data_IF_050518209721
#
_entry.id   IF_050518209721
#
_cell.length_a   1.000
_cell.length_b   1.000
_cell.length_c   1.000
_cell.angle_alpha   90.00
_cell.angle_beta   90.00
_cell.angle_gamma   90.00
#
_symmetry.space_group_name_H-M   'P 1'
#
loop_
_entity.id
_entity.type
_entity.pdbx_description
1 polymer ?
#
# COMPACT_ATOMS: atom_id res chain seq x y z
N UNK A 1 7.26 -0.09 -19.80
CA UNK A 1 7.54 -1.61 -19.66
C UNK A 1 6.38 -1.89 -20.90
N UNK A 2 6.60 -1.89 -22.14
CA UNK A 2 5.23 -2.00 -23.55
C UNK A 2 4.90 -3.23 -23.33
N UNK A 3 4.19 -3.93 -22.05
CA UNK A 3 4.06 -5.48 -21.86
C UNK A 3 1.88 -4.76 -21.70
N UNK A 4 1.14 -5.94 -22.28
CA UNK A 4 0.15 -5.30 -22.46
C UNK A 4 -1.16 -5.94 -21.62
N UNK A 5 -0.24 -6.53 -20.48
CA UNK A 5 -0.88 -6.95 -19.14
C UNK A 5 -0.42 -6.45 -17.89
N UNK A 6 -1.33 -6.64 -16.98
CA UNK A 6 -0.68 -6.12 -15.42
C UNK A 6 -0.54 -7.03 -14.97
N UNK A 7 0.86 -6.92 -13.87
CA UNK A 7 1.08 -7.90 -12.62
C UNK A 7 1.06 -7.54 -11.16
N UNK A 8 0.88 -8.13 -10.20
CA UNK A 8 1.10 -8.02 -9.10
C UNK A 8 2.11 -7.24 -8.72
N UNK A 9 3.25 -6.92 -9.11
CA UNK A 9 4.13 -5.90 -8.63
C UNK A 9 3.84 -4.35 -9.55
N UNK A 10 3.09 -4.34 -10.64
CA UNK A 10 2.77 -3.30 -10.57
C UNK A 10 1.89 -2.32 -9.93
N UNK A 11 0.70 -3.40 -9.44
CA UNK A 11 -0.25 -3.30 -8.41
C UNK A 11 0.63 -2.62 -6.67
N UNK A 12 1.60 -3.12 -6.47
CA UNK A 12 1.94 -3.38 -5.35
C UNK A 12 3.18 -1.76 -5.85
N UNK A 13 3.23 -1.65 -6.65
CA UNK A 13 4.26 -0.01 -6.84
C UNK A 13 3.15 1.28 -6.57
N UNK A 14 1.68 0.65 -7.52
CA UNK A 14 0.83 1.38 -7.38
C UNK A 14 0.44 2.25 -5.72
N UNK A 15 0.13 0.81 -4.93
CA UNK A 15 -0.59 0.62 -4.17
C UNK A 15 -0.36 1.78 -3.31
N UNK A 16 0.82 1.94 -2.64
CA UNK A 16 0.93 3.38 -1.82
C UNK A 16 0.96 4.91 -2.40
N UNK A 17 1.04 5.45 -3.55
CA UNK A 17 0.34 6.61 -4.21
C UNK A 17 -0.87 6.96 -4.21
N UNK A 18 -1.55 5.52 -4.66
CA UNK A 18 -2.73 5.14 -4.85
C UNK A 18 -3.64 5.41 -3.21
N UNK A 19 -2.92 5.18 -2.53
CA UNK A 19 -3.84 4.86 -1.53
C UNK A 19 -3.88 6.04 -0.11
N UNK A 20 -2.72 6.26 -0.03
CA UNK A 20 -1.92 7.19 0.96
C UNK A 20 -2.99 8.14 1.33
N UNK A 21 -3.64 8.89 0.29
CA UNK A 21 -4.83 9.44 0.83
C UNK A 21 -5.78 9.43 1.09
N UNK A 22 -6.12 7.76 1.06
CA UNK A 22 -7.31 7.72 0.80
C UNK A 22 -7.67 6.72 2.52
N UNK A 23 -6.57 6.17 3.35
CA UNK A 23 -6.64 5.70 4.48
C UNK A 23 -6.01 6.77 5.62
N UNK A 24 -7.08 6.93 6.44
CA UNK A 24 -7.24 7.90 7.61
C UNK A 24 -6.58 7.20 8.99
N UNK A 25 -5.48 7.45 9.67
CA UNK A 25 -4.75 6.56 10.69
C UNK A 25 -5.30 7.36 11.97
N UNK A 26 -5.59 6.54 13.21
CA UNK A 26 -6.22 7.55 14.20
C UNK A 26 -5.59 8.48 14.66
N UNK A 27 -5.90 9.36 15.67
CA UNK A 27 -5.18 10.17 16.31
C UNK A 27 -3.83 9.91 17.26
N UNK A 28 -4.30 8.53 17.71
CA UNK A 28 -3.35 7.70 18.60
C UNK A 28 -2.48 7.52 18.05
N UNK A 29 -2.01 6.61 16.77
CA UNK A 29 -1.58 6.37 16.25
C UNK A 29 -0.70 7.48 15.78
N UNK A 30 -1.13 7.92 14.75
CA UNK A 30 -0.69 9.54 13.95
C UNK A 30 0.55 10.45 15.39
N UNK A 31 0.46 10.12 16.61
CA UNK A 31 0.82 10.38 17.86
C UNK A 31 2.21 9.66 18.31
N UNK A 32 1.96 8.62 17.69
CA UNK A 32 3.13 7.46 18.04
C UNK A 32 3.68 7.36 16.57
N UNK A 33 3.89 8.46 15.67
CA UNK A 33 4.76 8.52 14.35
C UNK A 33 3.82 8.18 13.39
N UNK A 34 3.33 7.01 13.51
CA UNK A 34 2.81 5.94 12.37
C UNK A 34 2.04 6.58 11.47
N UNK A 35 2.34 6.60 10.14
CA UNK A 35 2.02 7.50 9.07
C UNK A 35 0.83 5.84 7.87
N UNK A 36 0.05 6.90 7.36
CA UNK A 36 -0.65 5.35 6.44
C UNK A 36 0.26 5.02 5.53
N UNK A 37 1.09 5.72 5.03
CA UNK A 37 2.81 4.69 4.42
C UNK A 37 2.75 3.10 4.34
N UNK A 38 3.41 3.61 6.14
CA UNK A 38 3.57 2.67 6.53
C UNK A 38 2.58 1.31 6.72
N UNK A 39 1.15 1.61 7.20
CA UNK A 39 0.14 0.77 7.36
C UNK A 39 -0.25 0.28 5.98
N UNK A 40 -0.36 0.96 4.70
CA UNK A 40 -0.34 0.43 3.89
C UNK A 40 0.81 -0.69 3.17
N UNK A 41 1.76 -0.41 3.56
CA UNK A 41 2.67 -1.43 3.49
C UNK A 41 2.96 -2.57 4.27
N UNK A 42 2.39 -2.59 5.47
CA UNK A 42 2.32 -4.12 6.10
C UNK A 42 1.21 -4.44 5.43
N UNK A 43 0.14 -3.71 5.01
CA UNK A 43 -0.98 -4.41 4.55
C UNK A 43 -0.67 -5.36 3.71
N UNK A 44 0.00 -4.76 2.49
CA UNK A 44 0.42 -5.34 1.48
C UNK A 44 1.68 -6.44 1.45
N UNK A 45 2.18 -6.21 2.30
CA UNK A 45 3.39 -7.67 2.63
C UNK A 45 2.54 -8.68 3.16
N UNK A 46 1.45 -8.66 3.88
CA UNK A 46 0.31 -9.57 4.41
C UNK A 46 -0.46 -10.66 3.38
N UNK A 47 -0.08 -9.71 2.09
CA UNK A 47 -1.19 -10.43 0.88
C UNK A 47 -0.48 -11.23 -0.01
N UNK A 48 -0.43 -12.65 0.00
CA UNK A 48 0.02 -13.77 -1.15
C UNK A 48 -0.02 -13.41 -2.29
N UNK A 49 0.82 -13.33 -3.28
CA UNK A 49 0.59 -13.36 -4.64
C UNK A 49 -0.13 -15.02 -5.20
N UNK A 50 -1.01 -14.86 -5.65
CA UNK A 50 -1.80 -15.97 -6.49
C UNK A 50 -0.34 -16.28 -6.99
N UNK A 51 -0.34 -18.11 -7.21
CA UNK A 51 -0.05 -19.14 -7.95
C UNK A 51 -0.52 -18.76 -9.87
#
# INVERSE_FOLDING_TARGET
SGRDFVTPEDIKRAAVPVLHHRVIVTPEREMEGVTSTDVIKQIIETVEIPR
#
